data_IF_621485774594
#
_entry.id   IF_621485774594
#
_cell.length_a   1.000
_cell.length_b   1.000
_cell.length_c   1.000
_cell.angle_alpha   90.00
_cell.angle_beta   90.00
_cell.angle_gamma   90.00
#
_symmetry.space_group_name_H-M   'P 1'
#
loop_
_entity.id
_entity.type
_entity.pdbx_description
1 polymer ?
#
# COMPACT_ATOMS: atom_id res chain seq x y z
N UNK A 1 2.51 -10.54 -7.69
CA UNK A 1 2.89 -9.00 -6.24
C UNK A 1 0.89 -9.12 -5.84
N UNK A 2 0.53 -9.64 -4.65
CA UNK A 2 -0.40 -9.68 -4.38
C UNK A 2 -1.21 -8.81 -3.78
N UNK A 3 -0.65 -7.68 -2.56
CA UNK A 3 -1.45 -6.65 -2.12
C UNK A 3 -1.92 -5.59 -3.31
N UNK A 4 -3.59 -6.20 -3.04
CA UNK A 4 -4.30 -5.03 -4.20
C UNK A 4 -4.79 -3.87 -3.23
N UNK A 5 -4.27 -2.53 -3.86
CA UNK A 5 -5.19 -1.28 -3.34
C UNK A 5 -5.71 -0.53 -4.20
N UNK A 6 -7.37 -0.57 -3.65
CA UNK A 6 -8.14 -0.61 -3.92
C UNK A 6 -8.72 1.09 -3.58
N UNK A 7 -8.72 2.20 -3.92
CA UNK A 7 -9.31 3.69 -3.57
C UNK A 7 -10.40 4.76 -4.38
N UNK A 8 -10.86 5.29 -3.67
CA UNK A 8 -12.04 6.42 -3.81
C UNK A 8 -11.85 7.49 -3.43
N UNK A 9 -11.87 8.54 -4.53
CA UNK A 9 -12.04 9.70 -4.01
C UNK A 9 -13.55 10.18 -3.52
N UNK A 10 -13.52 11.01 -2.64
CA UNK A 10 -14.57 11.75 -2.00
C UNK A 10 -14.99 13.10 -2.27
N UNK A 11 -16.14 13.37 -2.83
CA UNK A 11 -16.64 14.75 -3.33
C UNK A 11 -17.60 15.10 -2.53
N UNK A 12 -17.51 16.93 -2.15
CA UNK A 12 -18.36 17.56 -1.52
C UNK A 12 -18.56 18.70 -2.51
N UNK A 13 -19.45 19.18 -2.68
CA UNK A 13 -19.91 20.59 -3.72
C UNK A 13 -19.12 20.20 -4.77
N UNK A 14 -18.89 19.59 -5.50
CA UNK A 14 -18.03 19.45 -6.74
C UNK A 14 -16.48 19.47 -6.57
N UNK A 15 -16.24 19.45 -4.99
CA UNK A 15 -14.65 19.20 -4.82
C UNK A 15 -14.05 18.27 -4.14
N UNK A 16 -13.10 17.84 -4.45
CA UNK A 16 -12.63 16.64 -4.17
C UNK A 16 -12.27 17.00 -2.31
N UNK A 17 -12.81 16.50 -1.27
CA UNK A 17 -12.19 16.59 0.24
C UNK A 17 -11.60 15.56 0.84
N UNK A 18 -11.58 14.28 0.54
CA UNK A 18 -10.83 13.11 0.82
C UNK A 18 -10.37 12.08 -0.25
N UNK A 19 -9.84 10.99 0.21
CA UNK A 19 -9.85 9.82 -0.72
C UNK A 19 -9.27 8.56 0.46
N UNK A 20 -10.51 8.01 0.16
CA UNK A 20 -10.98 6.45 1.51
C UNK A 20 -9.67 5.07 0.55
N UNK A 21 -8.62 4.79 1.29
CA UNK A 21 -8.24 3.48 0.79
C UNK A 21 -8.36 2.39 1.03
N UNK A 22 -7.91 0.79 0.78
CA UNK A 22 -8.00 -0.17 1.50
C UNK A 22 -6.85 -0.95 0.64
N UNK A 23 -6.38 -2.05 1.84
CA UNK A 23 -5.38 -2.48 1.18
C UNK A 23 -5.39 -4.11 1.67
N UNK A 24 -5.70 -4.96 0.71
CA UNK A 24 -5.50 -6.42 0.72
C UNK A 24 -4.70 -7.42 -0.03
N UNK A 25 -4.45 -8.33 0.98
CA UNK A 25 -3.70 -9.52 0.81
C UNK A 25 -4.52 -10.55 -0.39
N UNK A 26 -3.89 -10.60 -1.30
CA UNK A 26 -4.83 -11.66 -2.17
C UNK A 26 -4.38 -12.98 -2.41
N UNK A 27 -5.18 -13.99 -2.04
CA UNK A 27 -4.69 -15.38 -1.67
C UNK A 27 -3.86 -15.62 -3.46
N UNK A 28 -4.23 -15.33 -4.62
CA UNK A 28 -3.50 -15.50 -5.57
C UNK A 28 -3.87 -14.20 -6.97
N UNK A 29 -2.63 -14.60 -7.63
CA UNK A 29 -2.60 -13.19 -8.61
C UNK A 29 -2.28 -13.53 -9.88
N UNK A 30 -1.95 -14.93 -10.04
CA UNK A 30 -1.54 -15.57 -11.77
C UNK A 30 -0.62 -15.90 -11.27
N UNK A 31 0.38 -15.77 -10.58
CA UNK A 31 1.83 -15.76 -10.69
C UNK A 31 1.80 -17.41 -11.51
N UNK A 32 3.44 -17.60 -11.47
CA UNK A 32 3.70 -18.89 -12.52
C UNK A 32 3.70 -20.36 -11.36
N UNK A 33 3.74 -19.70 -9.92
CA UNK A 33 2.91 -20.98 -8.86
C UNK A 33 1.99 -20.36 -8.59
N UNK A 34 0.92 -21.40 -7.45
CA UNK A 34 -0.48 -21.18 -7.14
C UNK A 34 0.03 -20.81 -5.59
N UNK A 35 -0.78 -19.85 -5.31
CA UNK A 35 -0.63 -18.60 -4.28
C UNK A 35 -0.14 -17.26 -4.59
N UNK A 36 0.24 -16.57 -3.16
CA UNK A 36 0.22 -15.16 -3.20
C UNK A 36 1.57 -14.73 -3.62
N UNK A 37 2.59 -15.60 -3.41
CA UNK A 37 4.04 -15.47 -3.77
C UNK A 37 4.71 -16.72 -4.64
N UNK A 38 5.47 -16.49 -5.80
CA UNK A 38 6.12 -17.44 -6.24
C UNK A 38 7.70 -17.35 -6.32
N UNK A 39 8.26 -18.07 -5.44
CA UNK A 39 9.68 -17.86 -4.60
C UNK A 39 10.58 -17.95 -5.84
N UNK A 40 10.13 -18.69 -6.80
CA UNK A 40 11.18 -19.15 -7.96
C UNK A 40 10.57 -18.15 -9.15
N UNK A 41 10.18 -17.23 -9.04
CA UNK A 41 9.76 -15.90 -10.29
C UNK A 41 11.45 -15.26 -10.65
N UNK A 42 11.55 -15.68 -11.28
CA UNK A 42 12.99 -14.71 -12.07
C UNK A 42 12.39 -13.28 -13.05
N UNK A 43 11.30 -13.51 -13.33
CA UNK A 43 11.05 -12.17 -13.84
C UNK A 43 10.13 -11.84 -13.78
N UNK A 44 9.68 -10.68 -13.59
CA UNK A 44 8.54 -9.77 -12.81
C UNK A 44 6.83 -10.25 -13.67
N UNK A 45 7.02 -11.13 -15.20
CA UNK A 45 6.39 -11.88 -15.73
C UNK A 45 5.74 -13.00 -15.13
N UNK A 46 6.08 -13.29 -14.05
CA UNK A 46 5.99 -14.99 -13.50
C UNK A 46 5.31 -14.43 -12.16
N UNK A 47 5.45 -13.44 -11.95
CA UNK A 47 4.49 -12.96 -10.29
C UNK A 47 3.19 -12.80 -10.98
N UNK A 48 2.36 -12.60 -11.75
CA UNK A 48 1.02 -12.92 -12.35
C UNK A 48 0.33 -11.14 -12.54
N UNK A 49 -1.07 -10.91 -12.13
CA UNK A 49 -0.86 -9.71 -12.73
C UNK A 49 -0.53 -8.72 -12.13
N UNK A 50 0.18 -7.50 -13.12
CA UNK A 50 0.36 -6.14 -12.59
C UNK A 50 -0.88 -5.40 -13.26
N UNK A 51 -1.46 -4.69 -12.10
CA UNK A 51 -2.55 -3.75 -12.16
C UNK A 51 -1.98 -2.00 -12.23
N UNK A 52 -1.88 -1.67 -13.42
CA UNK A 52 -1.13 -0.12 -13.28
C UNK A 52 -2.52 0.71 -12.47
N UNK A 53 -2.50 1.84 -11.73
CA UNK A 53 -3.83 2.62 -11.33
C UNK A 53 -4.83 2.68 -12.31
N UNK A 54 -6.02 2.10 -12.50
CA UNK A 54 -7.08 1.96 -13.33
C UNK A 54 -8.43 2.09 -12.81
N UNK A 55 -9.37 2.04 -13.19
CA UNK A 55 -10.81 3.00 -12.67
C UNK A 55 -11.68 1.17 -12.89
N UNK A 56 -11.59 0.53 -11.53
CA UNK A 56 -12.33 -0.25 -11.59
C UNK A 56 -13.70 -0.45 -11.70
N UNK A 57 -14.23 1.05 -11.65
CA UNK A 57 -15.65 1.35 -11.37
C UNK A 57 -15.14 3.03 -12.37
N UNK A 58 -16.47 3.29 -13.26
CA UNK A 58 -16.00 4.87 -13.74
C UNK A 58 -17.55 5.45 -14.10
N UNK A 59 -17.55 6.47 -13.10
CA UNK A 59 -18.93 7.36 -13.10
C UNK A 59 -20.02 6.48 -12.52
N UNK A 60 -19.49 5.23 -11.95
CA UNK A 60 -20.45 4.43 -10.93
C UNK A 60 -20.44 3.46 -12.06
N UNK A 61 -20.53 2.90 -13.11
CA UNK A 61 -20.54 1.60 -13.82
C UNK A 61 -19.05 0.67 -13.84
N UNK A 62 -19.42 -0.15 -13.63
CA UNK A 62 -18.42 -1.25 -13.05
C UNK A 62 -17.58 -1.37 -14.33
N UNK A 63 -16.37 -1.77 -14.33
CA UNK A 63 -15.50 -1.78 -15.68
C UNK A 63 -15.80 -3.38 -15.99
N UNK A 64 -16.72 -3.97 -16.50
CA UNK A 64 -17.05 -4.88 -16.86
C UNK A 64 -15.36 -6.05 -17.00
N UNK A 65 -15.18 -5.46 -18.07
CA UNK A 65 -13.98 -6.17 -18.91
C UNK A 65 -12.48 -5.96 -18.38
N UNK A 66 -12.34 -5.22 -17.34
CA UNK A 66 -11.27 -5.34 -16.06
C UNK A 66 -11.23 -6.42 -15.83
N UNK A 67 -12.56 -6.59 -14.67
CA UNK A 67 -13.17 -7.40 -14.01
C UNK A 67 -12.74 -9.29 -14.33
N UNK A 68 -13.39 -9.11 -16.13
CA UNK A 68 -13.44 -10.26 -16.87
C UNK A 68 -11.38 -10.60 -16.84
N UNK A 69 -10.81 -9.47 -16.89
CA UNK A 69 -9.34 -9.64 -16.88
C UNK A 69 -8.70 -10.52 -16.02
N UNK A 70 -8.99 -9.65 -14.66
CA UNK A 70 -8.59 -10.44 -13.31
C UNK A 70 -8.89 -11.35 -13.28
N UNK A 71 -10.35 -11.81 -13.04
CA UNK A 71 -11.10 -13.26 -12.82
C UNK A 71 -10.35 -14.25 -13.79
N UNK A 72 -10.09 -14.57 -15.03
CA UNK A 72 -9.55 -15.34 -16.03
C UNK A 72 -8.33 -15.43 -16.08
N UNK A 73 -7.29 -14.36 -15.20
CA UNK A 73 -5.99 -14.62 -14.82
C UNK A 73 -5.42 -14.69 -13.23
N UNK A 74 -6.40 -15.74 -12.48
CA UNK A 74 -6.52 -16.43 -11.11
C UNK A 74 -7.28 -17.71 -10.95
N UNK A 75 -6.24 -18.06 -10.25
CA UNK A 75 -7.17 -19.34 -9.64
C UNK A 75 -7.73 -19.29 -9.24
N UNK A 76 -7.94 -18.82 -8.53
CA UNK A 76 -9.15 -18.83 -7.29
C UNK A 76 -10.28 -17.35 -7.51
N UNK A 77 -11.20 -17.89 -8.91
CA UNK A 77 -11.97 -16.66 -9.34
C UNK A 77 -12.79 -16.00 -8.07
N UNK A 78 -13.54 -17.16 -7.70
CA UNK A 78 -14.61 -16.24 -6.44
C UNK A 78 -13.94 -15.78 -5.49
N UNK A 79 -12.96 -15.89 -4.47
CA UNK A 79 -12.04 -15.86 -3.79
C UNK A 79 -11.67 -14.75 -3.88
N UNK A 80 -10.78 -14.45 -5.25
CA UNK A 80 -10.16 -12.80 -5.61
C UNK A 80 -11.19 -12.15 -6.08
N UNK A 81 -12.13 -12.49 -6.46
CA UNK A 81 -13.40 -11.32 -6.87
C UNK A 81 -14.10 -11.04 -5.24
N UNK A 82 -14.31 -12.19 -4.80
CA UNK A 82 -15.17 -11.50 -3.35
C UNK A 82 -14.05 -10.70 -2.47
N UNK A 83 -13.07 -10.89 -2.47
CA UNK A 83 -12.05 -10.10 -1.68
C UNK A 83 -12.32 -8.70 -2.81
N UNK A 84 -11.79 -8.22 -3.69
CA UNK A 84 -11.71 -7.35 -4.18
C UNK A 84 -13.77 -6.47 -3.91
N UNK A 85 -14.51 -7.15 -4.21
CA UNK A 85 -15.70 -6.63 -3.88
C UNK A 85 -16.05 -6.33 -1.97
N UNK A 86 -15.44 -7.42 -1.23
CA UNK A 86 -15.37 -6.61 0.20
C UNK A 86 -14.27 -5.53 0.25
N UNK A 87 -13.52 -5.31 -0.36
CA UNK A 87 -12.19 -3.96 -0.65
C UNK A 87 -13.85 -2.85 -1.08
N UNK A 88 -13.94 -2.85 -2.12
CA UNK A 88 -15.24 -1.68 -2.46
C UNK A 88 -16.34 -1.69 -1.78
N UNK A 89 -16.71 -2.89 -0.77
CA UNK A 89 -18.14 -2.42 0.21
C UNK A 89 -17.20 -1.37 1.74
N UNK A 90 -15.72 -2.00 1.46
CA UNK A 90 -15.31 -1.25 2.67
C UNK A 90 -14.79 0.28 2.75
N UNK A 91 -14.63 0.31 0.71
CA UNK A 91 -14.08 1.48 0.52
C UNK A 91 -16.34 2.51 0.30
N UNK A 92 -16.99 2.32 0.59
CA UNK A 92 -18.32 2.92 0.67
C UNK A 92 -18.85 3.41 1.72
N UNK A 93 -17.62 2.35 3.10
CA UNK A 93 -18.52 2.71 4.53
C UNK A 93 -17.06 3.62 4.71
N UNK A 94 -16.51 3.88 3.91
CA UNK A 94 -15.20 4.89 4.29
C UNK A 94 -15.70 6.42 3.60
N UNK A 95 -15.90 6.20 2.49
CA UNK A 95 -16.91 7.15 1.78
C UNK A 95 -17.82 8.00 2.59
N UNK A 96 -19.01 7.11 3.25
CA UNK A 96 -20.14 7.34 3.96
C UNK A 96 -19.61 7.90 5.15
N UNK A 97 -18.30 7.46 5.96
CA UNK A 97 -18.12 8.11 7.29
C UNK A 97 -16.94 9.21 7.04
N UNK A 98 -16.64 9.70 5.97
CA UNK A 98 -16.21 10.78 5.54
C UNK A 98 -17.29 11.90 5.27
N UNK A 99 -18.14 11.86 4.35
CA UNK A 99 -19.57 12.29 3.66
C UNK A 99 -20.07 12.51 5.04
N UNK A 100 -20.40 12.23 6.11
CA UNK A 100 -20.96 12.22 7.38
C UNK A 100 -20.58 13.43 8.42
N UNK A 101 -18.74 13.60 8.30
CA UNK A 101 -18.07 14.39 8.74
C UNK A 101 -17.97 15.81 8.05
N UNK A 102 -18.12 16.06 6.76
CA UNK A 102 -18.16 16.42 6.11
C UNK A 102 -19.25 17.63 6.29
N UNK A 103 -20.66 16.64 6.17
CA UNK A 103 -21.88 17.51 6.27
C UNK A 103 -22.01 18.16 8.17
N UNK A 104 -21.24 17.50 8.59
CA UNK A 104 -21.12 18.13 10.03
C UNK A 104 -20.46 19.18 10.27
N UNK A 105 -19.61 19.17 10.14
CA UNK A 105 -17.92 19.89 10.62
C UNK A 105 -17.74 21.14 9.15
N UNK A 106 -17.89 20.54 8.01
CA UNK A 106 -17.70 21.38 6.88
C UNK A 106 -16.41 20.74 6.44
N UNK A 107 -15.89 21.15 5.02
CA UNK A 107 -14.81 20.62 4.39
C UNK A 107 -13.32 20.91 5.39
N UNK A 108 -13.61 22.45 5.51
CA UNK A 108 -12.22 23.33 6.12
C UNK A 108 -12.17 22.88 7.28
N UNK A 109 -13.09 22.47 7.73
CA UNK A 109 -12.69 21.94 9.71
C UNK A 109 -11.95 20.63 9.05
N UNK A 110 -12.68 19.54 8.57
CA UNK A 110 -12.08 18.19 8.13
C UNK A 110 -10.33 18.33 7.98
N UNK A 111 -10.12 19.58 6.63
CA UNK A 111 -8.97 19.14 6.74
C UNK A 111 -8.07 19.72 6.92
N UNK A 112 -8.68 20.98 8.09
CA UNK A 112 -7.69 21.55 9.11
C UNK A 112 -7.47 20.46 10.04
N UNK A 113 -8.36 19.46 10.61
CA UNK A 113 -8.03 18.41 11.79
C UNK A 113 -6.90 17.36 11.18
N UNK A 114 -7.26 17.09 9.71
CA UNK A 114 -6.03 16.24 8.97
C UNK A 114 -4.54 16.82 8.89
N UNK A 115 -4.70 17.93 8.97
CA UNK A 115 -3.10 18.75 8.80
C UNK A 115 -2.93 18.91 9.76
N UNK A 116 -3.43 18.77 11.70
CA UNK A 116 -3.45 18.96 12.48
C UNK A 116 -2.81 17.16 12.93
N UNK A 117 -3.49 15.99 12.66
CA UNK A 117 -2.59 14.75 12.79
C UNK A 117 -1.74 14.45 11.81
N UNK A 118 -1.32 14.89 10.97
CA UNK A 118 0.42 14.88 10.25
C UNK A 118 0.98 15.70 10.80
N UNK A 119 0.71 17.08 11.44
CA UNK A 119 1.95 17.73 12.24
C UNK A 119 1.76 17.09 13.24
N UNK A 120 0.91 16.46 14.13
CA UNK A 120 1.07 15.94 15.49
C UNK A 120 2.41 14.84 15.31
N UNK A 121 1.98 14.40 14.05
CA UNK A 121 2.46 12.88 13.95
C UNK A 121 4.02 13.17 13.54
N UNK A 122 4.24 14.11 12.64
CA UNK A 122 5.50 14.72 12.40
C UNK A 122 6.17 15.01 13.87
N UNK A 123 5.85 16.19 14.82
CA UNK A 123 6.29 16.57 16.22
C UNK A 123 6.58 15.48 16.49
N UNK A 124 6.02 14.61 16.90
CA UNK A 124 6.14 13.34 17.56
C UNK A 124 7.05 12.33 17.81
N UNK A 125 7.63 12.42 16.26
CA UNK A 125 8.45 11.70 15.57
C UNK A 125 9.42 12.20 15.65
N UNK A 126 10.13 13.30 15.35
CA UNK A 126 10.90 14.40 15.70
C UNK A 126 11.32 14.35 16.75
N UNK A 127 10.58 14.94 18.43
CA UNK A 127 10.68 14.46 19.26
C UNK A 127 11.18 13.13 19.98
N UNK A 128 11.32 12.29 19.37
CA UNK A 128 11.19 10.82 19.74
C UNK A 128 12.86 10.68 18.80
N UNK A 129 13.01 10.46 18.09
CA UNK A 129 14.49 10.88 17.38
C UNK A 129 15.48 11.99 17.90
N UNK A 130 15.11 12.70 18.30
CA UNK A 130 15.88 14.28 19.13
C UNK A 130 16.74 13.44 20.52
N UNK A 131 16.13 12.23 21.57
CA UNK A 131 16.23 11.85 22.54
C UNK A 131 17.29 10.37 21.58
N UNK A 132 17.30 10.18 20.79
CA UNK A 132 18.84 9.59 20.29
C UNK A 132 20.15 10.21 19.78
N UNK A 133 21.09 9.34 20.62
CA UNK A 133 22.29 9.99 20.06
C UNK A 133 22.18 10.65 18.64
N UNK A 134 23.06 11.47 18.85
CA UNK A 134 23.64 11.86 17.03
C UNK A 134 24.99 11.22 16.80
N UNK A 135 24.51 10.60 15.41
CA UNK A 135 25.63 9.63 15.25
C UNK A 135 25.67 9.18 13.89
N UNK A 136 26.84 7.76 13.35
CA UNK A 136 25.95 7.09 12.39
C UNK A 136 26.49 5.82 13.08
N UNK A 137 24.84 4.85 12.72
CA UNK A 137 24.80 3.37 13.09
C UNK A 137 24.90 2.59 11.66
N UNK A 138 25.44 1.76 11.74
CA UNK A 138 25.66 0.52 10.56
C UNK A 138 25.15 -0.73 11.37
N UNK A 139 24.93 -0.90 10.28
CA UNK A 139 24.48 -2.71 10.47
C UNK A 139 24.39 -3.79 9.60
N UNK A 140 24.64 -4.74 8.97
CA UNK A 140 24.44 -5.53 8.30
C UNK A 140 23.81 -6.89 8.60
N UNK A 141 23.14 -7.64 8.01
CA UNK A 141 22.55 -8.94 8.22
C UNK A 141 22.17 -9.25 6.74
N UNK A 142 21.91 -11.18 7.11
CA UNK A 142 22.09 -12.15 5.93
C UNK A 142 21.03 -12.97 5.93
N UNK A 143 20.35 -12.61 4.60
CA UNK A 143 18.83 -13.69 4.14
C UNK A 143 20.02 -15.14 3.99
N UNK A 144 19.55 -16.19 4.29
CA UNK A 144 20.06 -17.54 3.72
C UNK A 144 19.99 -17.50 2.07
N UNK A 145 19.13 -16.78 1.21
CA UNK A 145 19.48 -17.17 -0.28
C UNK A 145 18.23 -16.12 -0.92
N UNK A 146 18.22 -15.58 -2.13
CA UNK A 146 17.19 -14.98 -3.09
C UNK A 146 15.85 -15.97 -3.64
N UNK A 147 16.16 -17.40 -3.10
CA UNK A 147 15.20 -18.10 -3.74
C UNK A 147 15.54 -18.78 -5.14
N UNK A 148 16.68 -18.35 -5.58
CA UNK A 148 17.67 -18.47 -6.84
C UNK A 148 18.56 -19.52 -6.88
N UNK A 149 19.44 -18.67 -6.07
CA UNK A 149 20.69 -19.30 -5.67
C UNK A 149 21.12 -19.59 -4.32
N UNK A 150 20.54 -21.04 -4.05
CA UNK A 150 20.51 -21.39 -2.53
C UNK A 150 21.81 -21.49 -1.97
N UNK A 151 22.38 -20.90 -2.26
CA UNK A 151 24.07 -21.51 -1.89
C UNK A 151 24.29 -20.14 -1.71
N UNK A 152 24.30 -18.74 -1.88
CA UNK A 152 24.31 -17.83 -2.01
C UNK A 152 23.54 -16.87 -1.15
N UNK A 153 24.01 -16.58 0.44
CA UNK A 153 23.35 -15.64 0.86
C UNK A 153 23.22 -14.00 0.59
N UNK A 154 22.31 -13.48 0.70
CA UNK A 154 21.72 -12.11 0.27
C UNK A 154 22.77 -11.40 1.81
N UNK A 155 23.38 -10.11 1.07
CA UNK A 155 23.37 -8.94 2.20
C UNK A 155 22.60 -7.88 2.06
N UNK A 156 21.89 -7.50 3.25
CA UNK A 156 21.36 -6.41 3.82
C UNK A 156 21.97 -5.67 4.64
N UNK A 157 22.40 -4.34 3.86
CA UNK A 157 23.00 -3.16 4.64
C UNK A 157 22.44 -1.89 5.34
N UNK A 158 22.42 -1.24 6.22
CA UNK A 158 21.69 -0.63 6.77
C UNK A 158 22.36 0.25 7.40
N UNK A 159 22.90 2.03 6.52
CA UNK A 159 23.25 2.86 7.38
C UNK A 159 22.46 3.72 7.79
N UNK A 160 22.06 3.84 9.33
CA UNK A 160 21.38 4.84 9.97
C UNK A 160 22.00 6.24 10.39
N UNK A 161 21.67 7.56 10.01
CA UNK A 161 22.29 9.05 10.37
C UNK A 161 21.67 9.51 10.83
N UNK A 162 21.98 9.88 12.59
CA UNK A 162 20.82 10.25 13.27
C UNK A 162 21.86 12.50 13.53
N UNK A 163 20.72 13.42 13.26
CA UNK A 163 21.43 14.54 13.34
C UNK A 163 20.36 15.56 14.52
N UNK A 164 20.24 15.49 15.34
CA UNK A 164 19.17 16.61 16.28
C UNK A 164 17.86 15.41 15.85
N UNK A 165 17.17 15.89 15.44
CA UNK A 165 15.21 15.30 15.39
C UNK A 165 15.07 15.31 13.81
N UNK A 166 16.65 14.60 13.10
CA UNK A 166 16.33 14.03 11.81
C UNK A 166 16.95 12.90 11.72
N UNK A 167 16.54 11.77 11.29
CA UNK A 167 16.89 10.27 10.81
C UNK A 167 16.71 9.97 9.18
N UNK A 168 17.81 10.11 8.58
CA UNK A 168 18.48 9.92 7.30
C UNK A 168 18.39 8.13 7.49
N UNK A 169 17.95 7.12 6.50
CA UNK A 169 18.26 5.48 6.47
C UNK A 169 18.31 4.99 5.09
N UNK A 170 20.14 4.95 4.45
CA UNK A 170 20.45 4.52 3.44
C UNK A 170 20.82 3.19 3.57
N UNK A 171 19.88 2.46 1.98
CA UNK A 171 20.21 1.38 1.94
C UNK A 171 21.49 1.01 1.09
N UNK A 172 22.56 0.60 1.03
CA UNK A 172 23.48 0.50 0.17
C UNK A 172 23.31 -0.62 -0.63
N UNK A 173 23.46 -0.92 -2.16
CA UNK A 173 23.70 -2.23 -2.78
C UNK A 173 24.90 -2.03 -2.75
N UNK A 174 25.58 -3.34 -2.00
CA UNK A 174 26.86 -3.76 -2.27
C UNK A 174 26.58 -5.03 -1.92
#
# INVERSE_FOLDING_TARGET
>A
MPDIVAFRPVFHEGHRVAIVGTLCHHHDVGGMSPGSYAAGAAEIFQEGLRLPPVKLFDKGARNDALWAVIGHNVRETDTVMGDLQSQIASLDIGVQAISRLVVKYGAAALLTACRAFLDASEITMRARIDRMPDGVYEHEDFLDDDGIDADKPVRIHARVTIAGERMTVFRSRA
#
